data_IF_618810455223
#
_entry.id   IF_618810455223
#
_cell.length_a   1.000
_cell.length_b   1.000
_cell.length_c   1.000
_cell.angle_alpha   90.00
_cell.angle_beta   90.00
_cell.angle_gamma   90.00
#
_symmetry.space_group_name_H-M   'P 1'
#
loop_
_entity.id
_entity.type
_entity.pdbx_description
1 polymer ?
#
# COMPACT_ATOMS: atom_id res chain seq x y z
N UNK A 1 -55.50 56.03 11.08
CA UNK A 1 -54.74 57.44 11.46
C UNK A 1 -53.39 57.22 12.43
N UNK A 2 -52.69 57.50 11.21
CA UNK A 2 -51.28 58.53 12.08
C UNK A 2 -50.25 56.80 12.79
N UNK A 3 -49.41 56.46 12.10
CA UNK A 3 -48.01 57.27 11.51
C UNK A 3 -47.11 58.18 13.24
N UNK A 4 -45.75 57.37 13.08
CA UNK A 4 -45.06 58.34 13.86
C UNK A 4 -43.90 57.44 14.09
N UNK A 5 -42.13 57.03 13.42
CA UNK A 5 -41.07 57.97 13.88
C UNK A 5 -40.81 57.75 14.89
N UNK A 6 -39.41 58.13 15.38
CA UNK A 6 -38.10 57.42 14.83
C UNK A 6 -37.04 57.62 15.94
N UNK A 7 -36.10 56.97 15.87
CA UNK A 7 -34.48 57.57 15.97
C UNK A 7 -33.53 57.40 16.90
N UNK A 8 -32.72 56.98 17.70
CA UNK A 8 -31.94 58.10 18.42
C UNK A 8 -30.47 57.31 19.02
N UNK A 9 -29.31 56.94 18.00
CA UNK A 9 -27.92 56.63 18.78
C UNK A 9 -27.40 57.65 19.87
N UNK A 10 -26.40 56.87 20.36
CA UNK A 10 -25.10 57.84 21.10
C UNK A 10 -24.62 56.88 22.78
N UNK A 11 -23.45 55.92 22.47
CA UNK A 11 -22.15 56.52 23.37
C UNK A 11 -22.22 55.58 24.04
N UNK A 12 -21.22 54.33 24.02
CA UNK A 12 -19.40 54.55 24.35
C UNK A 12 -19.58 53.61 25.91
N UNK A 13 -18.83 52.06 26.24
CA UNK A 13 -18.21 52.15 27.03
C UNK A 13 -17.68 50.59 27.06
N UNK A 14 -16.53 50.19 26.82
CA UNK A 14 -16.17 48.70 27.18
C UNK A 14 -15.26 49.34 28.09
N UNK A 15 -14.93 48.15 29.14
CA UNK A 15 -13.76 47.04 29.32
C UNK A 15 -14.29 45.90 29.69
N UNK A 16 -13.52 45.00 29.29
CA UNK A 16 -13.04 43.49 29.50
C UNK A 16 -12.96 42.67 30.70
N UNK A 17 -13.94 41.61 30.59
CA UNK A 17 -12.80 40.53 31.42
C UNK A 17 -13.90 39.36 30.97
N UNK A 18 -13.31 38.01 30.47
CA UNK A 18 -13.27 36.53 30.18
C UNK A 18 -14.26 35.57 30.92
N UNK A 19 -14.62 35.05 29.88
CA UNK A 19 -14.41 33.53 30.09
C UNK A 19 -14.66 32.79 28.83
N UNK A 20 -13.34 32.37 28.49
CA UNK A 20 -13.25 31.34 27.64
C UNK A 20 -13.74 30.10 28.20
N UNK A 21 -15.05 29.76 27.03
CA UNK A 21 -15.03 28.24 26.90
C UNK A 21 -14.15 27.63 26.21
N UNK A 22 -13.42 26.92 26.92
CA UNK A 22 -12.39 25.96 26.80
C UNK A 22 -12.92 24.59 26.67
N UNK A 23 -13.55 24.43 25.29
CA UNK A 23 -14.18 22.82 24.88
C UNK A 23 -13.04 21.84 25.51
N UNK A 24 -13.25 21.33 26.60
CA UNK A 24 -12.95 20.11 27.12
C UNK A 24 -12.71 19.12 26.11
N UNK A 25 -11.65 18.85 25.03
CA UNK A 25 -11.52 17.44 24.24
C UNK A 25 -10.98 16.91 25.23
N UNK A 26 -11.77 15.56 25.57
CA UNK A 26 -11.46 14.57 26.19
C UNK A 26 -10.50 13.59 25.96
N UNK A 27 -9.62 13.34 26.26
CA UNK A 27 -8.01 12.63 26.10
C UNK A 27 -8.81 11.52 25.79
N UNK A 28 -9.72 10.63 25.88
CA UNK A 28 -10.46 9.17 25.83
C UNK A 28 -10.63 9.62 23.75
N UNK A 29 -10.76 10.71 23.03
CA UNK A 29 -11.22 11.30 22.01
C UNK A 29 -9.50 10.57 20.85
N UNK A 30 -8.51 10.99 21.64
CA UNK A 30 -7.13 10.60 21.15
C UNK A 30 -6.83 9.46 21.13
N UNK A 31 -7.07 8.52 22.29
CA UNK A 31 -6.65 6.87 22.41
C UNK A 31 -7.67 6.43 21.66
N UNK A 32 -8.76 6.39 21.26
CA UNK A 32 -9.66 5.55 20.20
C UNK A 32 -9.22 6.15 18.87
N UNK A 33 -8.49 6.92 18.27
CA UNK A 33 -8.39 7.49 17.04
C UNK A 33 -6.93 6.48 17.35
N UNK A 34 -6.15 6.80 17.96
CA UNK A 34 -4.84 6.51 17.91
C UNK A 34 -5.07 4.48 17.07
N UNK A 35 -6.09 4.11 18.09
CA UNK A 35 -6.07 2.45 18.23
C UNK A 35 -6.91 2.94 16.97
N UNK A 36 -7.23 3.43 16.52
CA UNK A 36 -8.44 3.23 15.18
C UNK A 36 -7.51 3.03 13.70
N UNK A 37 -6.58 4.23 13.55
CA UNK A 37 -5.48 4.61 13.36
C UNK A 37 -4.18 2.61 12.92
N UNK A 38 -4.02 2.27 14.28
CA UNK A 38 -2.49 1.55 14.25
C UNK A 38 -3.66 0.20 14.16
N UNK A 39 -4.70 0.10 14.45
CA UNK A 39 -5.51 -1.11 13.63
C UNK A 39 -5.94 -1.15 12.05
N UNK A 40 -5.90 -0.03 11.03
CA UNK A 40 -5.66 -0.01 10.28
C UNK A 40 -4.25 -0.19 9.57
N UNK A 41 -3.32 0.54 10.07
CA UNK A 41 -1.74 -0.38 9.92
C UNK A 41 -1.99 -1.64 9.77
N UNK A 42 -2.02 -1.77 10.72
CA UNK A 42 -1.86 -3.36 11.49
C UNK A 42 -2.73 -3.93 9.78
N UNK A 43 -4.33 -4.06 9.29
CA UNK A 43 -4.51 -4.32 8.53
C UNK A 43 -3.92 -4.92 6.86
N UNK A 44 -3.41 -2.89 6.67
CA UNK A 44 -2.82 -3.17 5.19
C UNK A 44 -1.60 -3.08 5.47
N UNK A 45 -0.53 -3.29 6.38
CA UNK A 45 0.64 -3.56 6.14
C UNK A 45 0.49 -5.39 5.63
N UNK A 46 -0.42 -6.40 6.12
CA UNK A 46 -0.52 -7.28 5.22
C UNK A 46 -0.72 -7.30 4.10
N UNK A 47 -0.89 -6.24 3.31
CA UNK A 47 -0.98 -6.03 1.54
C UNK A 47 0.03 -5.26 0.76
N UNK A 48 1.02 -6.16 0.10
CA UNK A 48 2.23 -5.57 -0.16
C UNK A 48 1.92 -4.77 -1.61
N UNK A 49 1.15 -4.84 -2.04
CA UNK A 49 0.71 -3.70 -3.20
C UNK A 49 -0.62 -3.22 -3.04
N UNK A 50 -0.66 -1.93 -3.13
CA UNK A 50 -1.82 -1.08 -2.83
C UNK A 50 -2.41 -0.10 -3.93
N UNK A 51 -3.01 -0.49 -5.40
CA UNK A 51 -3.25 0.26 -6.56
C UNK A 51 -4.69 0.65 -6.44
N UNK A 52 -4.85 2.16 -6.80
CA UNK A 52 -5.96 2.91 -6.99
C UNK A 52 -5.93 2.93 -8.57
N UNK A 53 -7.18 2.95 -9.23
CA UNK A 53 -7.67 3.11 -10.31
C UNK A 53 -8.66 3.81 -10.01
N UNK A 54 -8.21 4.61 -10.72
CA UNK A 54 -9.31 6.38 -11.23
C UNK A 54 -9.55 7.01 -12.14
N UNK A 55 -10.56 7.49 -12.24
CA UNK A 55 -10.72 8.55 -13.34
C UNK A 55 -11.21 9.60 -13.43
N UNK A 56 -11.17 10.89 -14.72
CA UNK A 56 -11.96 12.28 -14.25
C UNK A 56 -12.82 12.44 -14.46
N UNK A 57 -13.52 11.38 -14.96
CA UNK A 57 -15.41 11.02 -15.43
C UNK A 57 -16.09 9.93 -15.26
N UNK A 58 -17.11 9.86 -15.25
CA UNK A 58 -17.77 8.57 -14.72
C UNK A 58 -18.22 8.25 -16.25
N UNK A 59 -18.05 7.24 -16.26
CA UNK A 59 -18.75 6.36 -17.37
C UNK A 59 -17.86 6.25 -18.40
N UNK A 60 -16.27 6.15 -18.10
CA UNK A 60 -15.26 5.44 -19.16
C UNK A 60 -14.73 4.38 -18.92
N UNK A 61 -15.61 3.35 -17.85
CA UNK A 61 -15.41 2.06 -17.72
C UNK A 61 -14.02 1.60 -16.86
N UNK A 62 -13.74 2.41 -15.94
CA UNK A 62 -12.80 2.94 -15.09
C UNK A 62 -13.48 1.00 -13.85
N UNK A 63 -14.28 0.98 -13.50
CA UNK A 63 -14.22 -0.31 -12.71
C UNK A 63 -14.52 -1.55 -13.60
N UNK A 64 -14.50 -1.82 -14.76
CA UNK A 64 -14.71 -2.47 -15.78
C UNK A 64 -12.48 -2.76 -15.94
N UNK A 65 -12.36 -1.55 -15.85
CA UNK A 65 -10.22 -2.01 -16.03
C UNK A 65 -10.15 -2.53 -14.65
N UNK A 66 -10.96 -2.09 -13.23
CA UNK A 66 -10.43 -2.45 -12.11
C UNK A 66 -10.33 -3.43 -11.88
N UNK A 67 -11.73 -4.78 -12.95
CA UNK A 67 -11.87 -5.59 -12.36
C UNK A 67 -11.20 -6.72 -13.27
N UNK A 68 -10.74 -6.06 -14.08
CA UNK A 68 -9.92 -7.21 -15.12
C UNK A 68 -8.55 -6.98 -14.38
N UNK A 69 -8.01 -5.78 -14.35
CA UNK A 69 -6.66 -5.58 -13.58
C UNK A 69 -5.96 -6.95 -12.43
N UNK A 70 -7.51 -6.68 -12.28
CA UNK A 70 -7.40 -7.38 -9.98
C UNK A 70 -7.77 -8.90 -11.13
N UNK A 71 -8.31 -9.69 -11.96
CA UNK A 71 -8.29 -10.64 -12.40
C UNK A 71 -7.36 -11.14 -13.04
N UNK A 72 -6.40 -10.38 -13.87
CA UNK A 72 -5.45 -10.50 -14.06
C UNK A 72 -4.07 -10.84 -13.42
N UNK A 73 -4.47 -10.16 -12.32
CA UNK A 73 -2.91 -10.09 -11.53
C UNK A 73 -3.40 -11.73 -10.33
N UNK A 74 -4.70 -11.96 -10.15
CA UNK A 74 -4.88 -13.24 -9.55
C UNK A 74 -4.49 -14.50 -10.73
N UNK A 75 -5.01 -14.51 -12.06
CA UNK A 75 -4.70 -15.12 -13.52
C UNK A 75 -2.93 -15.54 -13.19
N UNK A 76 -2.32 -14.34 -13.06
CA UNK A 76 -0.99 -14.37 -12.98
C UNK A 76 -0.55 -14.96 -11.66
N UNK A 77 -1.23 -15.93 -10.51
CA UNK A 77 -0.80 -16.27 -9.57
C UNK A 77 -0.82 -15.88 -8.38
N UNK A 78 -0.83 -14.17 -8.49
CA UNK A 78 -1.19 -13.54 -7.24
C UNK A 78 -2.28 -13.35 -5.69
N UNK A 79 -2.08 -13.42 -4.95
CA UNK A 79 -3.26 -12.87 -4.06
C UNK A 79 -4.02 -11.38 -4.38
N UNK A 80 -5.23 -11.76 -4.47
CA UNK A 80 -5.81 -10.14 -4.80
C UNK A 80 -6.77 -9.83 -4.13
N UNK A 81 -6.74 -8.44 -3.60
CA UNK A 81 -8.38 -7.94 -3.33
C UNK A 81 -8.28 -7.27 -4.44
N UNK A 82 -9.70 -6.94 -4.26
CA UNK A 82 -10.99 -5.90 -4.90
C UNK A 82 -11.94 -5.25 -4.20
N UNK A 83 -11.01 -3.79 -4.10
CA UNK A 83 -12.47 -2.94 -3.21
C UNK A 83 -12.60 -2.05 -4.14
N UNK A 84 -14.26 -2.02 -3.86
CA UNK A 84 -15.10 -0.96 -4.70
C UNK A 84 -15.65 -0.23 -3.75
N UNK A 85 -14.86 0.99 -3.75
CA UNK A 85 -15.50 2.48 -3.21
C UNK A 85 -16.41 3.85 -3.74
N UNK A 86 -16.81 3.12 -4.72
CA UNK A 86 -17.77 4.07 -6.05
C UNK A 86 -19.31 4.09 -5.84
N UNK A 87 -19.23 4.76 -4.41
CA UNK A 87 -20.55 4.81 -3.69
C UNK A 87 -21.74 5.43 -4.84
N UNK A 88 -21.66 5.63 -5.97
CA UNK A 88 -22.21 6.73 -6.97
C UNK A 88 -22.98 5.68 -7.97
N UNK A 89 -21.77 4.42 -8.44
CA UNK A 89 -22.39 3.58 -8.87
C UNK A 89 -21.73 2.36 -9.03
N UNK A 90 -21.70 1.67 -7.67
CA UNK A 90 -21.24 0.22 -7.31
C UNK A 90 -21.40 -1.27 -8.32
N UNK A 91 -20.50 -1.00 -9.34
CA UNK A 91 -20.77 -1.93 -10.39
C UNK A 91 -19.72 -3.40 -10.45
N UNK A 92 -18.67 -3.17 -9.79
CA UNK A 92 -18.25 -4.46 -9.30
C UNK A 92 -19.38 -6.13 -8.70
N UNK A 93 -20.29 -5.54 -8.15
CA UNK A 93 -21.36 -6.82 -7.16
C UNK A 93 -21.87 -6.89 -8.83
N UNK A 94 -22.42 -6.43 -10.18
CA UNK A 94 -23.17 -6.88 -10.88
C UNK A 94 -22.42 -7.50 -11.76
N UNK A 95 -20.83 -6.98 -11.91
CA UNK A 95 -19.83 -6.93 -13.10
C UNK A 95 -19.45 -8.53 -12.69
N UNK A 96 -19.44 -9.46 -11.54
CA UNK A 96 -19.10 -10.32 -10.81
C UNK A 96 -19.90 -11.75 -10.23
N UNK A 97 -21.60 -10.89 -10.49
CA UNK A 97 -22.49 -11.76 -9.79
C UNK A 97 -22.20 -12.06 -9.13
N UNK A 98 -22.84 -11.06 -8.23
CA UNK A 98 -22.13 -10.66 -6.42
C UNK A 98 -23.21 -10.06 -5.79
N UNK A 99 -24.35 -9.85 -6.98
CA UNK A 99 -25.46 -9.26 -6.58
C UNK A 99 -26.47 -9.59 -5.47
N UNK A 100 -26.67 -11.02 -4.95
CA UNK A 100 -27.16 -11.00 -3.44
C UNK A 100 -26.46 -11.38 -2.57
N UNK A 101 -24.80 -10.89 -2.76
CA UNK A 101 -23.76 -11.20 -1.48
C UNK A 101 -24.19 -9.92 -0.85
N UNK A 102 -24.19 -10.08 0.69
CA UNK A 102 -24.55 -9.14 1.45
C UNK A 102 -23.04 -9.06 2.14
N UNK A 103 -23.15 -8.04 3.40
CA UNK A 103 -21.90 -8.14 4.12
C UNK A 103 -21.67 -8.90 5.17
N UNK A 104 -21.30 -9.48 5.40
CA UNK A 104 -21.10 -10.68 6.67
C UNK A 104 -20.09 -10.14 7.54
N UNK A 105 -20.46 -10.67 9.08
CA UNK A 105 -19.67 -10.40 10.06
C UNK A 105 -19.38 -11.54 10.25
N UNK A 106 -17.69 -12.02 10.76
CA UNK A 106 -17.23 -13.40 11.67
C UNK A 106 -16.57 -12.75 12.97
N UNK A 107 -16.61 -12.19 14.00
CA UNK A 107 -16.16 -12.54 15.33
C UNK A 107 -15.47 -11.17 15.19
N UNK A 108 -16.59 -10.30 15.01
CA UNK A 108 -16.50 -8.59 14.96
C UNK A 108 -15.76 -8.43 13.32
N UNK A 109 -15.44 -9.06 12.84
CA UNK A 109 -14.69 -8.59 11.50
C UNK A 109 -15.07 -8.72 10.60
N UNK A 110 -15.25 -7.95 9.24
CA UNK A 110 -15.79 -8.03 8.06
C UNK A 110 -15.17 -9.26 7.16
N UNK A 111 -15.87 -9.89 6.34
CA UNK A 111 -15.54 -11.04 5.43
C UNK A 111 -15.84 -10.68 4.21
N UNK A 112 -14.80 -10.68 3.62
CA UNK A 112 -14.47 -10.49 1.76
C UNK A 112 -15.52 -11.61 0.88
N UNK A 113 -16.44 -10.99 -0.02
CA UNK A 113 -16.93 -12.10 -0.59
C UNK A 113 -15.82 -12.83 -1.51
N UNK A 114 -15.61 -14.20 -1.90
CA UNK A 114 -14.58 -14.82 -2.51
C UNK A 114 -15.39 -15.03 -4.25
N UNK A 115 -14.59 -14.76 -4.94
CA UNK A 115 -14.89 -14.72 -6.56
C UNK A 115 -13.75 -15.06 -7.45
N UNK A 116 -13.96 -15.81 -8.30
CA UNK A 116 -12.85 -16.10 -9.46
C UNK A 116 -11.55 -15.30 -8.80
N UNK A 117 -10.96 -16.30 -7.86
CA UNK A 117 -9.71 -16.18 -6.98
C UNK A 117 -9.38 -14.35 -6.29
N UNK A 118 -10.33 -13.99 -6.43
CA UNK A 118 -10.30 -12.60 -6.15
C UNK A 118 -11.05 -12.40 -4.34
N UNK A 119 -10.79 -11.70 -3.19
CA UNK A 119 -11.18 -11.39 -2.21
C UNK A 119 -12.27 -9.87 -2.54
N UNK A 120 -13.64 -9.95 -2.34
CA UNK A 120 -14.01 -8.35 -2.72
C UNK A 120 -14.89 -8.33 -1.84
N UNK A 121 -14.61 -6.49 -1.84
CA UNK A 121 -15.80 -5.86 -1.01
C UNK A 121 -15.97 -4.73 -1.64
N UNK A 122 -17.46 -4.64 -1.69
CA UNK A 122 -18.01 -3.59 -2.70
C UNK A 122 -18.93 -2.48 -1.93
N UNK A 123 -18.90 -1.08 -1.69
CA UNK A 123 -20.16 -0.57 -0.98
C UNK A 123 -21.53 -0.93 -1.71
N UNK A 124 -21.86 -1.59 -2.55
CA UNK A 124 -22.85 -1.90 -3.26
C UNK A 124 -23.23 -3.56 -2.29
N UNK A 125 -22.42 -3.58 -1.55
CA UNK A 125 -23.55 -4.83 -0.35
C UNK A 125 -24.01 -4.25 0.86
N UNK A 126 -23.48 -3.06 1.03
CA UNK A 126 -24.49 -2.36 2.19
C UNK A 126 -25.69 -1.89 1.69
N UNK A 127 -25.89 -1.66 0.21
CA UNK A 127 -27.02 -1.15 -0.51
C UNK A 127 -28.35 -2.51 -0.18
N UNK A 128 -29.50 -1.45 0.39
CA UNK A 128 -30.90 -2.63 0.52
C UNK A 128 -31.13 -3.07 -1.04
N UNK A 129 -31.59 -2.03 -1.74
CA UNK A 129 -31.95 -1.71 -2.85
C UNK A 129 -30.91 -1.34 -4.01
N UNK A 130 -30.78 -2.10 -5.16
CA UNK A 130 -29.61 -1.31 -6.48
C UNK A 130 -30.43 0.13 -6.99
N UNK A 131 -32.15 0.40 -7.00
CA UNK A 131 -32.41 1.56 -7.71
C UNK A 131 -32.39 2.61 -6.44
N UNK A 132 -31.84 2.43 -5.42
CA UNK A 132 -32.13 3.42 -4.44
C UNK A 132 -30.92 4.93 -4.62
N UNK A 133 -31.45 5.83 -4.65
CA UNK A 133 -30.28 7.23 -4.53
C UNK A 133 -29.93 6.79 -3.66
N UNK A 134 -28.38 6.61 -3.46
CA UNK A 134 -27.33 6.88 -2.27
C UNK A 134 -26.89 8.43 -1.58
N UNK A 135 -27.58 8.42 -1.08
CA UNK A 135 -27.65 10.22 -0.60
C UNK A 135 -27.09 10.07 1.07
N UNK A 136 -25.58 9.52 0.94
CA UNK A 136 -25.02 9.65 2.19
C UNK A 136 -23.68 11.22 2.25
N UNK A 137 -23.92 11.31 3.46
CA UNK A 137 -22.60 12.75 3.50
C UNK A 137 -21.64 12.34 3.88
N UNK A 138 -20.68 13.16 3.39
CA UNK A 138 -19.29 13.24 3.63
C UNK A 138 -18.40 12.04 4.52
N UNK A 139 -19.10 12.44 5.55
CA UNK A 139 -18.24 11.78 6.87
C UNK A 139 -18.45 10.20 7.00
N UNK A 140 -20.14 10.02 6.46
CA UNK A 140 -20.51 8.41 6.32
C UNK A 140 -19.57 7.99 5.07
N UNK A 141 -19.52 8.37 3.87
CA UNK A 141 -18.50 7.95 3.14
C UNK A 141 -17.50 7.49 3.59
N UNK A 142 -16.59 8.65 4.41
CA UNK A 142 -15.11 8.20 4.47
C UNK A 142 -15.07 7.30 5.68
N UNK A 143 -16.13 6.84 6.80
CA UNK A 143 -16.17 6.50 7.42
C UNK A 143 -16.12 5.01 6.97
N UNK A 144 -17.14 4.89 5.87
CA UNK A 144 -16.99 3.43 5.28
C UNK A 144 -15.76 2.95 4.65
N UNK A 145 -15.51 4.05 3.40
CA UNK A 145 -13.58 3.71 3.52
C UNK A 145 -12.98 3.02 4.25
N UNK A 146 -12.56 3.74 5.21
CA UNK A 146 -11.79 3.32 6.64
C UNK A 146 -12.14 2.14 7.18
N UNK A 147 -13.63 1.85 7.30
CA UNK A 147 -14.38 0.72 7.79
C UNK A 147 -13.86 -0.56 7.00
N UNK A 148 -13.86 -0.45 5.46
CA UNK A 148 -13.60 -1.64 4.51
C UNK A 148 -11.81 -1.55 4.37
N UNK A 149 -11.36 -0.55 4.78
CA UNK A 149 -9.63 -0.43 4.74
C UNK A 149 -9.34 -1.56 6.01
N UNK A 150 -10.01 -1.08 7.06
CA UNK A 150 -10.00 -1.88 8.35
C UNK A 150 -9.91 -2.94 9.06
N UNK A 151 -11.38 -3.23 8.80
CA UNK A 151 -12.35 -4.33 9.44
C UNK A 151 -12.47 -5.31 8.42
N UNK A 152 -12.26 -5.39 7.07
CA UNK A 152 -12.09 -5.98 6.18
C UNK A 152 -11.03 -7.45 6.39
N UNK A 153 -11.23 -8.49 6.48
CA UNK A 153 -10.49 -10.21 6.43
C UNK A 153 -9.84 -9.84 5.44
N UNK A 154 -9.22 -9.35 5.09
CA UNK A 154 -8.30 -9.07 3.67
C UNK A 154 -7.69 -10.46 3.70
N UNK A 155 -6.68 -10.63 4.82
CA UNK A 155 -5.72 -11.55 4.92
C UNK A 155 -3.87 -10.89 4.24
N UNK A 156 -3.45 -12.03 3.97
CA UNK A 156 -2.15 -11.72 3.14
C UNK A 156 -2.68 -11.39 1.41
N UNK A 157 -2.22 -10.32 1.39
CA UNK A 157 -2.36 -9.66 -0.22
C UNK A 157 -1.09 -9.36 -1.10
N UNK A 158 -0.78 -10.25 -2.06
CA UNK A 158 -0.15 -9.55 -3.22
C UNK A 158 0.08 -7.72 -3.26
N UNK A 159 -2.14 -8.05 -3.84
CA UNK A 159 -2.47 -6.58 -4.45
C UNK A 159 -3.45 -6.31 -3.88
N UNK A 160 -3.96 -5.27 -3.32
CA UNK A 160 -5.17 -4.68 -3.45
C UNK A 160 -5.77 -3.64 -4.51
N UNK A 161 -6.21 -3.85 -5.13
CA UNK A 161 -6.89 -3.03 -6.39
C UNK A 161 -8.03 -2.23 -5.59
N UNK A 162 -8.04 -1.19 -5.74
CA UNK A 162 -9.42 0.07 -5.76
C UNK A 162 -9.83 0.55 -6.74
N UNK A 163 -10.79 0.26 -6.32
CA UNK A 163 -11.85 1.01 -7.62
C UNK A 163 -12.83 2.59 -6.96
N UNK A 164 -11.97 3.57 -7.00
CA UNK A 164 -11.86 4.60 -6.24
C UNK A 164 -13.23 5.43 -7.14
N UNK A 165 -13.72 6.44 -6.81
CA UNK A 165 -15.01 7.28 -7.39
C UNK A 165 -14.20 7.95 -8.42
N UNK A 166 -15.10 8.74 -9.30
CA UNK A 166 -14.61 9.68 -10.61
C UNK A 166 -14.62 10.77 -9.87
N UNK A 167 -13.72 11.21 -10.66
CA UNK A 167 -12.91 12.77 -10.04
C UNK A 167 -12.09 12.87 -8.97
N UNK A 168 -11.40 14.07 -8.74
CA UNK A 168 -10.53 14.57 -7.59
C UNK A 168 -11.25 15.30 -6.63
N UNK A 169 -12.42 14.67 -5.67
CA UNK A 169 -12.91 15.29 -5.34
C UNK A 169 -12.51 14.76 -3.31
N UNK A 170 -13.54 14.69 -2.83
CA UNK A 170 -13.41 14.53 -1.52
C UNK A 170 -13.13 12.61 -1.35
N UNK A 171 -13.98 12.14 -2.18
CA UNK A 171 -13.67 10.38 -1.88
C UNK A 171 -12.36 9.85 -2.40
N UNK A 172 -12.25 10.24 -3.57
CA UNK A 172 -10.49 9.61 -3.96
C UNK A 172 -8.97 9.97 -3.14
N UNK A 173 -9.64 11.37 -2.49
CA UNK A 173 -8.76 11.61 -1.82
C UNK A 173 -8.69 10.96 -0.64
N UNK A 174 -10.13 10.56 -0.02
CA UNK A 174 -10.00 9.68 1.11
C UNK A 174 -9.38 8.63 0.94
N UNK A 175 -9.38 8.20 -0.34
CA UNK A 175 -9.32 6.95 -0.43
C UNK A 175 -7.50 6.81 -0.43
N UNK A 176 -6.75 7.73 -1.46
CA UNK A 176 -5.76 7.83 -1.26
C UNK A 176 -4.78 8.35 0.41
N UNK A 177 -5.56 8.92 1.06
CA UNK A 177 -4.52 9.35 2.32
C UNK A 177 -4.97 7.53 3.34
N UNK A 178 -6.42 7.17 3.56
CA UNK A 178 -6.48 6.01 4.60
C UNK A 178 -6.15 4.66 4.03
N UNK A 179 -5.56 4.79 2.53
CA UNK A 179 -4.54 3.50 1.88
C UNK A 179 -3.23 3.78 2.06
N UNK A 180 -2.83 4.65 2.67
CA UNK A 180 -1.30 5.17 2.57
C UNK A 180 -0.54 3.94 2.94
N UNK A 181 0.72 3.57 2.98
CA UNK A 181 1.62 4.18 1.44
C UNK A 181 1.29 3.31 0.31
N UNK A 182 0.47 4.01 -0.62
CA UNK A 182 -0.41 3.60 -2.13
C UNK A 182 1.44 3.22 -3.15
N UNK A 183 1.42 1.89 -3.41
CA UNK A 183 2.06 1.82 -4.31
C UNK A 183 2.11 2.78 -6.37
N UNK A 184 0.84 2.91 -6.37
CA UNK A 184 0.93 3.96 -7.08
C UNK A 184 -0.92 3.97 -7.85
N UNK A 185 -1.29 4.56 -9.28
CA UNK A 185 -2.64 4.95 -9.46
C UNK A 185 -2.45 4.53 -11.41
N UNK A 186 -3.70 3.97 -11.45
CA UNK A 186 -3.91 3.49 -12.88
C UNK A 186 -5.03 4.62 -13.14
N UNK A 187 -4.88 5.66 -14.17
CA UNK A 187 -6.06 6.28 -14.96
C UNK A 187 -6.49 6.14 -16.12
N UNK A 188 -7.62 6.05 -15.67
CA UNK A 188 -8.42 5.29 -17.16
C UNK A 188 -9.29 6.68 -17.39
N UNK A 189 -9.58 6.67 -19.07
CA UNK A 189 -9.79 7.60 -19.94
C UNK A 189 -10.24 6.91 -21.07
N UNK A 190 -11.24 7.63 -21.56
CA UNK A 190 -11.62 7.71 -23.32
C UNK A 190 -10.70 8.22 -24.32
N UNK A 191 -10.70 7.84 -25.62
CA UNK A 191 -9.66 8.59 -26.21
C UNK A 191 -10.62 10.30 -26.61
N UNK A 192 -11.73 10.42 -26.22
CA UNK A 192 -12.25 11.80 -26.73
C UNK A 192 -11.62 13.05 -26.38
N UNK A 193 -11.20 14.19 -27.07
CA UNK A 193 -10.68 15.60 -25.99
C UNK A 193 -11.09 15.87 -24.67
N UNK A 194 -12.31 15.99 -24.94
CA UNK A 194 -13.02 16.31 -23.37
C UNK A 194 -12.94 15.56 -22.33
N UNK A 195 -12.28 14.23 -22.39
CA UNK A 195 -12.07 13.01 -21.34
C UNK A 195 -10.78 13.41 -21.03
N UNK A 196 -9.74 13.84 -22.07
CA UNK A 196 -8.03 14.35 -21.38
C UNK A 196 -8.00 15.54 -20.77
N UNK A 197 -9.45 16.32 -20.73
CA UNK A 197 -8.87 17.90 -19.87
C UNK A 197 -9.13 16.98 -18.38
N UNK A 198 -10.14 15.98 -17.93
CA UNK A 198 -10.41 15.16 -16.67
C UNK A 198 -9.25 14.97 -16.11
N UNK A 199 -8.28 14.09 -17.18
CA UNK A 199 -7.40 13.25 -16.89
C UNK A 199 -6.05 14.11 -16.02
N UNK A 200 -5.92 15.17 -17.03
CA UNK A 200 -5.27 15.88 -16.73
C UNK A 200 -5.18 16.82 -14.61
N UNK A 201 -6.37 16.75 -14.60
CA UNK A 201 -6.22 16.70 -13.24
C UNK A 201 -6.36 15.52 -12.28
N UNK A 202 -6.25 14.44 -12.62
CA UNK A 202 -6.15 13.81 -11.84
C UNK A 202 -5.16 13.43 -11.85
N UNK A 203 -4.20 13.45 -12.62
CA UNK A 203 -2.78 13.18 -12.59
C UNK A 203 -2.35 14.81 -11.95
N UNK A 204 -2.83 15.28 -11.94
CA UNK A 204 -2.04 16.37 -10.84
C UNK A 204 -2.24 16.73 -9.36
N UNK A 205 -4.00 15.89 -9.44
CA UNK A 205 -4.31 15.17 -8.00
C UNK A 205 -3.14 14.52 -7.52
N UNK A 206 -2.96 13.13 -8.25
CA UNK A 206 -1.95 12.10 -7.94
C UNK A 206 -0.52 12.94 -7.78
N UNK A 207 0.12 14.00 -8.75
CA UNK A 207 0.79 14.87 -7.91
C UNK A 207 1.10 15.37 -6.87
N UNK A 208 -0.22 15.87 -6.24
CA UNK A 208 -0.24 17.04 -4.82
C UNK A 208 -0.75 15.54 -3.55
N UNK A 209 -0.95 14.63 -4.05
CA UNK A 209 -0.95 13.41 -3.16
C UNK A 209 0.67 13.10 -2.96
N UNK A 210 1.75 12.98 -3.57
CA UNK A 210 2.92 12.33 -3.86
C UNK A 210 2.69 10.84 -3.98
N UNK A 211 1.12 10.72 -5.07
CA UNK A 211 1.11 9.48 -5.40
C UNK A 211 1.54 9.27 -6.37
N UNK A 212 2.45 7.67 -7.12
CA UNK A 212 3.12 7.48 -8.04
C UNK A 212 1.71 7.33 -8.97
N UNK A 213 2.02 7.70 -10.60
CA UNK A 213 1.04 7.17 -11.33
C UNK A 213 1.64 6.18 -12.03
N UNK A 214 1.13 5.02 -12.44
CA UNK A 214 1.57 3.72 -12.49
C UNK A 214 1.65 3.90 -14.42
N UNK A 215 0.89 4.66 -14.85
CA UNK A 215 -0.11 5.05 -15.92
C UNK A 215 -0.94 5.42 -16.52
N UNK A 216 -1.41 5.23 -17.71
CA UNK A 216 -2.71 6.35 -18.02
C UNK A 216 -3.53 4.60 -19.23
N UNK A 217 -4.33 4.47 -18.93
CA UNK A 217 -4.93 3.45 -19.78
C UNK A 217 -6.34 4.21 -20.53
N UNK A 218 -5.80 3.80 -21.97
CA UNK A 218 -7.10 4.97 -23.17
C UNK A 218 -8.27 3.16 -23.18
N UNK A 219 -9.43 3.36 -22.37
CA UNK A 219 -10.32 2.28 -22.56
C UNK A 219 -11.65 2.63 -23.43
N UNK A 220 -12.23 1.70 -23.92
CA UNK A 220 -13.13 1.94 -25.42
C UNK A 220 -12.03 2.57 -26.59
N UNK A 221 -11.39 2.35 -26.86
CA UNK A 221 -10.24 2.75 -28.26
C UNK A 221 -10.02 1.81 -29.53
N UNK A 222 -10.88 1.82 -29.92
CA UNK A 222 -11.33 0.95 -30.99
C UNK A 222 -12.60 -0.15 -30.59
N UNK A 223 -13.25 -0.63 -31.72
CA UNK A 223 -14.05 -1.73 -31.48
C UNK A 223 -13.67 -2.73 -32.19
N UNK A 224 -13.92 -4.10 -31.58
CA UNK A 224 -13.67 -5.55 -32.15
C UNK A 224 -15.03 -6.10 -32.86
N UNK A 225 -14.51 -6.04 -34.02
CA UNK A 225 -15.74 -7.30 -34.47
C UNK A 225 -15.72 -8.68 -34.17
N UNK A 226 -17.11 -8.98 -33.68
CA UNK A 226 -17.35 -10.12 -33.41
C UNK A 226 -17.49 -10.98 -34.55
N UNK A 227 -17.12 -10.79 -35.49
CA UNK A 227 -17.22 -11.66 -36.75
C UNK A 227 -15.75 -12.20 -37.29
N UNK A 228 -14.67 -11.28 -37.36
CA UNK A 228 -13.61 -11.47 -37.71
C UNK A 228 -12.11 -11.05 -37.17
N UNK A 229 -13.03 -10.36 -35.47
CA UNK A 229 -11.74 -9.93 -34.78
C UNK A 229 -10.68 -8.67 -35.51
N UNK A 230 -11.17 -7.90 -36.19
CA UNK A 230 -10.46 -6.93 -36.60
C UNK A 230 -10.47 -5.35 -36.06
N UNK A 231 -10.18 -5.30 -35.23
CA UNK A 231 -10.15 -3.86 -34.68
C UNK A 231 -10.31 -2.64 -35.26
N UNK A 232 -11.08 -2.44 -35.10
CA UNK A 232 -11.85 -0.63 -36.12
C UNK A 232 -11.88 1.02 -35.42
N UNK A 233 -11.75 1.89 -35.27
CA UNK A 233 -11.47 2.76 -34.75
C UNK A 233 -12.27 3.23 -35.13
N UNK A 234 -13.77 3.27 -34.06
CA UNK A 234 -14.88 3.98 -34.07
C UNK A 234 -15.09 5.48 -33.41
N UNK A 235 -14.26 5.90 -32.94
CA UNK A 235 -13.82 7.20 -32.35
C UNK A 235 -12.61 7.79 -32.64
N UNK A 236 -12.24 8.63 -32.46
CA UNK A 236 -10.51 9.18 -32.47
C UNK A 236 -10.05 8.45 -31.39
N UNK A 237 -8.73 8.01 -31.92
CA UNK A 237 -7.65 7.38 -31.10
C UNK A 237 -6.49 8.13 -30.62
N UNK A 238 -5.69 7.73 -29.56
CA UNK A 238 -4.49 8.54 -28.92
C UNK A 238 -4.66 9.70 -28.50
N UNK A 239 -5.84 9.83 -28.12
CA UNK A 239 -5.90 10.84 -27.47
C UNK A 239 -5.50 10.83 -25.74
N UNK A 240 -5.48 9.26 -25.15
CA UNK A 240 -5.13 9.39 -24.07
C UNK A 240 -3.37 9.14 -23.87
N UNK A 241 -3.02 8.64 -24.90
CA UNK A 241 -1.63 8.55 -25.33
C UNK A 241 -0.79 10.10 -25.77
N UNK A 242 -1.29 10.47 -26.33
CA UNK A 242 -0.50 11.95 -26.35
C UNK A 242 -0.66 12.97 -24.76
N UNK A 243 -1.55 12.59 -24.08
CA UNK A 243 -1.98 13.47 -23.03
C UNK A 243 -0.59 13.17 -22.43
N UNK A 244 -0.83 11.78 -21.90
CA UNK A 244 0.11 11.00 -21.22
C UNK A 244 1.84 11.43 -21.72
N UNK A 245 2.38 11.27 -22.89
CA UNK A 245 2.97 12.07 -23.14
C UNK A 245 3.17 13.86 -23.01
N UNK A 246 2.51 14.34 -22.88
CA UNK A 246 2.56 15.48 -22.68
C UNK A 246 2.54 16.08 -21.04
N UNK A 247 2.15 15.19 -20.47
CA UNK A 247 1.68 14.91 -19.00
C UNK A 247 3.61 14.69 -18.54
N UNK A 248 4.04 13.90 -19.42
CA UNK A 248 5.15 12.95 -18.75
C UNK A 248 4.97 11.72 -17.54
N UNK A 249 3.60 11.08 -18.24
CA UNK A 249 3.33 9.44 -17.08
C UNK A 249 3.04 8.52 -17.94
N UNK A 250 3.44 7.48 -17.84
CA UNK A 250 3.43 6.15 -18.66
C UNK A 250 2.12 6.08 -19.28
N UNK A 251 2.36 5.59 -20.40
CA UNK A 251 1.21 5.25 -20.63
C UNK A 251 0.86 3.14 -21.12
N UNK A 252 -0.48 2.62 -20.77
CA UNK A 252 0.11 1.38 -20.19
C UNK A 252 -0.65 0.79 -21.45
N UNK A 253 -1.50 1.57 -22.14
CA UNK A 253 -2.01 0.53 -23.68
C UNK A 253 -3.23 1.11 -23.74
N UNK A 254 -4.03 0.26 -24.98
CA UNK A 254 -5.12 1.03 -25.87
C UNK A 254 -5.99 -0.57 -25.10
N UNK A 255 -7.20 -0.38 -24.95
CA UNK A 255 -8.54 -1.43 -24.82
C UNK A 255 -9.72 -1.61 -25.43
N UNK A 256 -9.68 -1.72 -26.59
CA UNK A 256 -10.95 -1.39 -27.74
C UNK A 256 -12.38 -2.01 -26.81
N UNK A 257 -13.35 -1.23 -27.32
CA UNK A 257 -14.89 -1.77 -26.67
C UNK A 257 -14.75 -3.26 -27.58
N UNK A 258 -15.28 -4.39 -26.86
CA UNK A 258 -15.30 -5.43 -27.17
C UNK A 258 -16.21 -6.10 -26.53
N UNK A 259 -17.58 -6.45 -27.64
CA UNK A 259 -18.52 -7.55 -26.95
C UNK A 259 -18.74 -8.37 -26.23
N UNK A 260 -17.55 -8.74 -26.19
CA UNK A 260 -17.21 -10.35 -25.18
C UNK A 260 -16.74 -9.97 -24.08
N UNK A 261 -16.53 -9.04 -23.82
CA UNK A 261 -16.32 -8.33 -22.49
C UNK A 261 -17.87 -7.78 -21.69
N UNK A 262 -18.69 -7.13 -22.28
CA UNK A 262 -19.84 -6.73 -21.89
C UNK A 262 -20.36 -7.81 -21.73
N UNK A 263 -20.70 -8.98 -22.48
CA UNK A 263 -21.53 -10.10 -22.01
C UNK A 263 -20.45 -10.89 -20.99
N UNK A 264 -19.02 -11.39 -20.86
CA UNK A 264 -18.61 -11.54 -19.93
C UNK A 264 -18.63 -11.08 -18.63
N UNK A 265 -18.94 -9.52 -18.35
CA UNK A 265 -18.94 -8.77 -17.06
C UNK A 265 -20.78 -9.13 -17.01
N UNK A 266 -21.76 -9.35 -17.91
CA UNK A 266 -22.83 -9.37 -17.29
C UNK A 266 -23.09 -10.70 -17.11
N UNK A 267 -22.46 -11.69 -17.48
CA UNK A 267 -22.24 -13.01 -16.93
C UNK A 267 -21.38 -13.52 -15.64
N UNK A 268 -20.78 -12.56 -15.10
CA UNK A 268 -19.85 -12.65 -14.23
C UNK A 268 -19.01 -13.75 -14.47
N UNK A 269 -18.29 -13.62 -15.45
CA UNK A 269 -17.02 -14.72 -16.05
C UNK A 269 -16.16 -13.64 -16.20
N UNK A 270 -15.19 -14.23 -15.67
CA UNK A 270 -13.57 -13.53 -16.26
C UNK A 270 -13.14 -13.81 -17.68
N UNK A 271 -13.55 -12.44 -18.21
CA UNK A 271 -12.92 -12.11 -20.07
C UNK A 271 -11.54 -12.48 -19.91
N UNK A 272 -10.77 -12.44 -19.23
CA UNK A 272 -9.19 -12.92 -19.74
C UNK A 272 -9.01 -14.36 -19.53
N UNK A 273 -9.48 -14.73 -18.58
CA UNK A 273 -9.90 -16.21 -18.63
C UNK A 273 -10.32 -17.37 -19.51
N UNK A 274 -11.69 -16.67 -20.07
CA UNK A 274 -12.19 -16.98 -21.02
C UNK A 274 -11.85 -16.74 -22.55
N UNK A 275 -11.19 -15.90 -22.96
CA UNK A 275 -10.69 -15.49 -24.03
C UNK A 275 -9.17 -14.89 -24.03
N UNK A 276 -8.10 -15.85 -23.51
CA UNK A 276 -7.33 -15.46 -23.73
C UNK A 276 -6.36 -15.25 -25.20
N UNK A 277 -7.19 -15.36 -25.86
CA UNK A 277 -6.63 -15.35 -27.31
C UNK A 277 -7.07 -14.00 -27.82
N UNK A 278 -7.69 -13.27 -27.41
CA UNK A 278 -8.35 -11.95 -28.21
C UNK A 278 -7.45 -11.39 -28.35
N UNK A 279 -7.68 -10.00 -29.49
CA UNK A 279 -6.61 -9.14 -28.62
C UNK A 279 -7.20 -8.14 -27.58
N UNK A 280 -8.54 -8.16 -27.20
CA UNK A 280 -8.67 -7.64 -25.78
C UNK A 280 -7.93 -8.01 -25.06
N UNK A 281 -7.85 -9.11 -24.83
CA UNK A 281 -7.10 -10.02 -23.62
C UNK A 281 -5.63 -9.39 -23.39
N UNK A 282 -5.44 -9.78 -24.60
CA UNK A 282 -3.64 -9.75 -24.90
C UNK A 282 -3.71 -7.37 -24.54
N UNK A 283 -4.74 -6.74 -24.75
CA UNK A 283 -4.32 -5.06 -23.87
C UNK A 283 -4.41 -5.42 -22.67
N UNK A 284 -5.26 -6.04 -22.21
CA UNK A 284 -5.76 -6.32 -20.82
C UNK A 284 -3.80 -7.09 -20.02
N UNK A 285 -3.23 -7.79 -20.83
CA UNK A 285 -2.24 -8.45 -20.20
C UNK A 285 -0.80 -7.29 -20.38
N UNK A 286 -1.10 -6.66 -21.51
CA UNK A 286 -0.35 -5.00 -21.73
C UNK A 286 -0.33 -3.85 -20.45
N UNK A 287 -1.66 -3.68 -20.08
CA UNK A 287 -2.00 -2.95 -19.26
C UNK A 287 -1.82 -3.40 -17.58
N UNK A 288 -1.44 -4.88 -17.30
CA UNK A 288 -1.15 -5.60 -16.15
C UNK A 288 0.40 -5.78 -16.20
N UNK A 289 1.13 -6.04 -17.04
CA UNK A 289 2.75 -6.28 -17.23
C UNK A 289 3.31 -5.34 -16.03
N UNK A 290 2.97 -3.70 -16.78
CA UNK A 290 3.91 -2.89 -15.87
C UNK A 290 3.56 -3.22 -14.17
N UNK A 291 2.25 -3.31 -13.54
CA UNK A 291 2.01 -3.61 -12.38
C UNK A 291 2.10 -4.82 -11.78
N UNK A 292 2.30 -5.30 -12.83
CA UNK A 292 2.95 -7.40 -12.10
C UNK A 292 4.87 -6.90 -11.64
N UNK A 293 4.81 -6.15 -12.44
CA UNK A 293 6.69 -5.47 -12.24
C UNK A 293 6.84 -5.22 -10.81
N UNK A 294 5.84 -4.53 -10.34
CA UNK A 294 5.42 -3.90 -8.88
C UNK A 294 6.07 -4.97 -8.04
N UNK A 295 6.05 -6.02 -8.00
CA UNK A 295 6.06 -7.32 -7.02
C UNK A 295 7.91 -7.84 -7.50
N UNK A 296 7.92 -7.23 -9.13
CA UNK A 296 9.47 -7.56 -9.30
C UNK A 296 10.45 -6.31 -8.96
N UNK A 297 10.24 -5.42 -8.52
CA UNK A 297 10.63 -3.50 -8.22
C UNK A 297 10.87 -3.76 -6.64
N UNK A 298 9.95 -4.93 -5.68
CA UNK A 298 10.00 -4.96 -4.32
C UNK A 298 11.19 -6.38 -4.22
N UNK A 299 11.65 -6.84 -5.39
CA UNK A 299 12.70 -7.79 -5.78
C UNK A 299 14.13 -7.41 -6.18
N UNK A 300 14.02 -5.65 -6.64
CA UNK A 300 15.33 -5.52 -7.86
C UNK A 300 15.25 -3.52 -7.43
N UNK A 301 15.17 -3.45 -5.84
CA UNK A 301 16.07 -2.68 -5.37
C UNK A 301 17.32 -3.42 -5.15
N UNK A 302 18.17 -3.80 -6.38
CA UNK A 302 19.27 -4.80 -7.02
C UNK A 302 20.48 -4.62 -5.23
N UNK A 303 20.39 -5.64 -4.93
CA UNK A 303 21.90 -5.53 -4.69
C UNK A 303 23.04 -5.61 -5.97
N UNK A 304 23.71 -4.70 -5.75
CA UNK A 304 24.54 -4.85 -6.82
C UNK A 304 25.07 -5.94 -7.52
N UNK A 305 24.49 -6.17 -8.92
CA UNK A 305 25.19 -6.95 -9.71
C UNK A 305 26.45 -7.44 -9.36
N UNK A 306 26.59 -9.07 -9.38
CA UNK A 306 27.68 -10.35 -9.56
C UNK A 306 27.03 -10.70 -10.58
N UNK A 307 27.67 -10.32 -12.13
CA UNK A 307 28.18 -11.69 -12.56
C UNK A 307 28.57 -12.73 -12.27
N UNK A 308 27.80 -14.11 -12.55
CA UNK A 308 28.30 -15.26 -12.14
C UNK A 308 29.72 -15.03 -12.62
N UNK A 309 30.67 -15.35 -12.09
CA UNK A 309 31.85 -16.26 -12.07
C UNK A 309 31.91 -16.70 -10.35
N UNK A 310 32.27 -18.22 -10.41
CA UNK A 310 31.90 -19.51 -9.20
C UNK A 310 33.06 -18.75 -7.98
N UNK A 311 32.23 -19.45 -6.78
CA UNK A 311 32.23 -19.61 -5.91
C UNK A 311 32.99 -18.61 -5.42
N UNK A 312 32.11 -18.03 -4.11
CA UNK A 312 32.93 -16.99 -2.72
C UNK A 312 32.00 -17.22 -1.64
N UNK A 313 32.32 -17.42 -0.63
CA UNK A 313 31.57 -17.71 0.74
C UNK A 313 31.41 -15.90 1.06
N UNK A 314 30.12 -15.50 1.51
CA UNK A 314 30.07 -14.38 2.25
C UNK A 314 30.62 -14.14 3.25
N UNK A 315 31.74 -12.45 3.51
CA UNK A 315 32.48 -12.06 4.02
C UNK A 315 31.81 -11.82 5.74
N UNK A 316 32.23 -12.64 6.75
CA UNK A 316 31.65 -12.69 7.98
C UNK A 316 31.51 -10.33 8.76
N UNK A 317 30.39 -10.10 9.22
CA UNK A 317 30.30 -9.40 9.77
C UNK A 317 29.54 -9.71 11.20
N UNK A 318 29.99 -8.52 12.15
CA UNK A 318 29.50 -9.08 13.42
C UNK A 318 29.11 -7.78 13.98
N UNK A 319 27.75 -7.84 14.51
CA UNK A 319 27.77 -6.79 14.88
C UNK A 319 27.24 -6.14 16.80
N UNK A 320 27.91 -5.55 17.02
CA UNK A 320 28.11 -5.47 18.59
C UNK A 320 26.66 -4.22 18.73
N UNK A 321 25.74 -4.24 19.93
CA UNK A 321 25.02 -3.13 20.80
C UNK A 321 25.74 -2.74 22.02
N UNK A 322 25.67 -1.11 21.47
CA UNK A 322 27.20 -0.44 22.54
C UNK A 322 25.88 1.11 23.02
N UNK A 323 27.38 1.23 24.06
CA UNK A 323 26.36 2.47 24.98
C UNK A 323 27.53 3.15 25.61
N UNK A 324 27.84 4.29 25.41
CA UNK A 324 29.10 5.07 25.66
C UNK A 324 30.19 4.19 25.10
N UNK A 325 30.34 3.86 23.83
CA UNK A 325 31.43 3.05 23.11
C UNK A 325 31.82 1.94 24.09
N UNK A 326 31.16 1.15 24.40
CA UNK A 326 31.17 -0.50 25.05
C UNK A 326 29.98 -1.16 24.42
N UNK A 327 30.26 -2.92 25.12
CA UNK A 327 29.15 -3.76 24.58
C UNK A 327 28.42 -2.87 26.14
N UNK A 328 26.44 -2.94 25.16
CA UNK A 328 25.77 -2.61 25.97
C UNK A 328 25.27 -3.62 26.80
N UNK A 329 25.15 -3.91 27.94
CA UNK A 329 24.93 -5.42 28.83
C UNK A 329 23.34 -5.83 28.63
N UNK A 330 22.84 -4.67 28.10
CA UNK A 330 20.71 -4.58 28.23
C UNK A 330 20.79 -4.64 26.97
N UNK A 331 20.48 -4.91 25.56
CA UNK A 331 20.04 -5.10 24.60
C UNK A 331 19.33 -4.13 24.10
N UNK A 332 18.17 -4.04 25.44
CA UNK A 332 17.04 -2.56 24.72
C UNK A 332 17.25 -1.44 24.93
N UNK A 333 18.93 -0.97 25.43
CA UNK A 333 19.20 0.36 25.83
C UNK A 333 20.26 0.70 25.25
N UNK A 334 21.02 -0.22 24.54
CA UNK A 334 21.69 0.61 23.26
C UNK A 334 21.50 1.39 22.06
N UNK A 335 22.05 2.88 22.30
CA UNK A 335 22.18 3.95 21.68
C UNK A 335 22.82 3.55 20.05
N UNK A 336 23.83 2.44 19.78
CA UNK A 336 24.35 2.61 18.31
C UNK A 336 24.67 1.20 18.51
N UNK A 337 25.13 0.37 17.13
CA UNK A 337 25.71 -0.79 17.20
C UNK A 337 27.50 -0.54 16.23
N UNK A 338 28.16 -1.00 16.70
CA UNK A 338 29.44 -1.41 16.14
C UNK A 338 29.28 -1.99 15.15
N UNK A 339 29.57 -2.47 13.92
CA UNK A 339 29.56 -3.10 12.73
C UNK A 339 30.73 -3.14 12.34
N UNK A 340 31.50 -4.88 12.82
CA UNK A 340 32.71 -5.01 12.39
C UNK A 340 32.74 -6.11 11.04
N UNK A 341 33.46 -5.31 10.29
CA UNK A 341 33.77 -6.57 9.24
C UNK A 341 35.09 -7.55 9.58
N UNK A 342 35.16 -8.73 9.38
CA UNK A 342 36.39 -9.52 9.90
C UNK A 342 36.57 -10.90 8.83
N UNK A 343 37.90 -10.80 8.11
CA UNK A 343 38.27 -11.84 7.49
C UNK A 343 38.38 -13.51 8.58
N UNK A 344 37.47 -14.31 8.52
CA UNK A 344 37.63 -15.97 8.68
C UNK A 344 38.94 -16.95 9.10
N UNK A 345 39.68 -16.60 7.37
CA UNK A 345 40.88 -17.37 7.61
C UNK A 345 42.22 -16.34 8.19
N UNK A 346 41.95 -15.09 8.59
CA UNK A 346 43.07 -14.62 9.66
C UNK A 346 42.77 -14.42 10.72
N UNK A 347 41.82 -14.80 11.13
CA UNK A 347 41.21 -14.16 12.22
C UNK A 347 40.88 -12.73 12.74
N UNK A 348 40.86 -11.74 11.64
CA UNK A 348 40.98 -10.25 12.08
C UNK A 348 40.29 -9.69 11.72
N UNK A 349 39.92 -8.73 12.52
CA UNK A 349 38.90 -7.85 12.28
C UNK A 349 39.60 -6.39 11.07
N UNK A 350 39.31 -6.37 10.20
CA UNK A 350 39.26 -5.36 8.87
C UNK A 350 38.88 -3.84 8.49
N UNK A 351 37.78 -3.84 9.15
CA UNK A 351 36.81 -2.79 9.40
C UNK A 351 36.11 -2.16 10.63
N UNK A 352 35.38 -1.28 10.97
CA UNK A 352 34.48 -1.27 11.71
C UNK A 352 33.99 0.23 11.38
N UNK A 353 32.53 0.10 11.61
CA UNK A 353 31.48 1.09 11.21
C UNK A 353 30.77 1.60 12.57
N UNK A 354 29.99 2.71 13.19
CA UNK A 354 29.21 2.95 13.64
C UNK A 354 27.87 3.21 13.43
N UNK A 355 26.82 2.54 13.68
CA UNK A 355 25.33 2.77 12.89
C UNK A 355 24.30 3.34 14.21
N UNK A 356 23.45 3.92 14.05
CA UNK A 356 22.45 4.14 14.66
C UNK A 356 21.13 3.78 14.74
N UNK A 357 20.75 3.19 15.50
CA UNK A 357 19.61 2.05 15.12
C UNK A 357 18.43 2.64 14.79
N UNK A 358 17.39 2.34 13.96
CA UNK A 358 16.06 2.88 14.35
C UNK A 358 15.40 2.90 15.40
N UNK A 359 14.07 3.24 15.98
CA UNK A 359 13.39 3.33 16.77
C UNK A 359 13.25 1.90 17.35
N UNK A 360 13.40 1.59 18.56
CA UNK A 360 13.04 0.21 19.19
C UNK A 360 11.98 -0.39 19.13
N UNK A 361 11.11 -0.87 17.88
CA UNK A 361 10.48 -1.41 17.69
C UNK A 361 10.40 -3.62 17.37
N UNK A 362 9.63 -3.97 18.28
CA UNK A 362 10.58 -5.52 18.12
C UNK A 362 10.57 -5.71 16.50
N UNK A 363 10.99 -6.57 16.05
CA UNK A 363 11.47 -7.41 14.69
C UNK A 363 11.91 -5.59 13.70
N UNK A 364 12.15 -4.85 14.07
CA UNK A 364 12.51 -3.82 13.02
C UNK A 364 14.13 -3.89 13.15
N UNK A 365 14.90 -4.08 14.68
CA UNK A 365 16.46 -4.25 14.63
C UNK A 365 17.06 -5.56 13.89
N UNK A 366 16.55 -6.60 14.35
CA UNK A 366 16.92 -7.76 13.87
C UNK A 366 16.84 -7.80 12.11
N UNK A 367 15.94 -7.03 11.27
CA UNK A 367 15.85 -7.31 10.11
C UNK A 367 16.72 -5.82 9.48
N UNK A 368 16.88 -5.27 10.24
CA UNK A 368 17.66 -3.70 9.65
C UNK A 368 19.30 -3.91 9.98
N UNK A 369 19.74 -4.65 10.89
CA UNK A 369 21.16 -5.64 11.14
C UNK A 369 21.33 -6.44 10.04
N UNK A 370 20.04 -7.48 9.70
CA UNK A 370 20.61 -7.87 8.57
C UNK A 370 20.71 -7.33 7.20
N UNK A 371 20.22 -6.66 6.85
CA UNK A 371 20.25 -5.19 5.88
C UNK A 371 21.76 -4.80 5.86
N UNK A 372 21.99 -4.00 6.97
CA UNK A 372 23.54 -4.23 7.18
C UNK A 372 24.97 -5.11 6.92
N UNK A 373 24.10 -6.15 6.61
CA UNK A 373 25.43 -7.53 6.25
C UNK A 373 25.34 -8.29 7.61
N UNK A 374 25.00 -7.78 8.56
CA UNK A 374 25.29 -8.60 9.60
C UNK A 374 24.92 -9.78 9.88
N UNK A 375 26.35 -10.91 9.96
CA UNK A 375 25.71 -12.64 9.99
C UNK A 375 26.45 -12.69 11.40
N UNK A 376 26.52 -12.38 12.38
CA UNK A 376 26.63 -12.81 13.71
C UNK A 376 26.26 -11.39 14.76
N UNK A 377 25.61 -11.50 15.67
CA UNK A 377 25.44 -10.35 17.03
C UNK A 377 25.99 -11.02 18.08
N UNK A 378 26.91 -9.72 18.78
CA UNK A 378 27.12 -10.01 19.98
C UNK A 378 26.54 -9.28 20.92
N UNK A 379 26.39 -9.88 22.07
CA UNK A 379 25.17 -8.67 23.22
C UNK A 379 25.38 -9.52 24.41
N UNK A 380 25.33 -8.33 25.59
CA UNK A 380 25.77 -8.77 27.20
C UNK A 380 24.45 -9.47 27.38
N UNK A 381 23.44 -9.57 27.08
CA UNK A 381 22.00 -9.83 27.82
C UNK A 381 20.67 -9.90 26.43
N UNK A 382 19.87 -10.64 26.10
CA UNK A 382 19.05 -10.43 25.05
C UNK A 382 18.10 -11.73 25.23
N UNK A 383 16.87 -10.97 25.63
CA UNK A 383 15.23 -11.98 25.55
C UNK A 383 15.40 -12.87 24.23
N UNK A 384 14.59 -13.60 24.97
CA UNK A 384 14.12 -14.89 23.96
C UNK A 384 13.68 -14.61 22.65
N UNK A 385 12.61 -14.47 22.58
CA UNK A 385 12.03 -13.24 21.33
C UNK A 385 12.80 -12.76 20.66
N UNK A 386 13.72 -12.21 21.11
CA UNK A 386 14.89 -11.00 20.19
C UNK A 386 15.95 -12.15 19.41
N UNK A 387 16.56 -12.94 20.49
CA UNK A 387 17.05 -14.05 19.66
C UNK A 387 17.10 -14.58 18.44
N UNK A 388 15.20 -15.54 18.80
CA UNK A 388 14.37 -16.07 17.88
C UNK A 388 14.54 -15.42 16.34
N UNK A 389 14.25 -14.01 16.74
CA UNK A 389 14.05 -13.01 15.19
C UNK A 389 15.45 -13.05 14.96
N UNK A 390 16.53 -12.74 15.50
CA UNK A 390 17.67 -12.67 14.87
C UNK A 390 18.04 -14.15 14.18
N UNK A 391 17.71 -14.91 14.43
CA UNK A 391 18.64 -16.37 13.97
C UNK A 391 17.10 -16.29 12.35
N UNK A 392 16.02 -15.91 12.71
CA UNK A 392 15.26 -15.86 11.67
C UNK A 392 15.71 -15.14 10.34
N UNK A 393 16.59 -14.17 10.83
CA UNK A 393 17.21 -13.52 9.51
C UNK A 393 18.83 -13.52 9.45
N UNK A 394 18.65 -15.04 9.76
CA UNK A 394 20.15 -15.66 9.36
C UNK A 394 21.60 -14.63 9.86
N UNK A 395 20.98 -14.26 11.51
CA UNK A 395 22.07 -13.44 12.27
C UNK A 395 22.28 -14.77 13.42
N UNK A 396 23.82 -15.04 13.76
CA UNK A 396 24.01 -16.01 14.53
C UNK A 396 24.02 -15.34 15.61
N UNK A 397 23.59 -15.76 16.94
CA UNK A 397 23.32 -15.13 17.99
C UNK A 397 24.38 -15.52 19.25
N UNK A 398 25.11 -14.47 19.93
CA UNK A 398 25.85 -14.78 20.83
C UNK A 398 25.64 -13.95 22.06
N UNK A 399 25.40 -14.50 22.93
CA UNK A 399 24.81 -13.63 24.13
C UNK A 399 25.54 -14.19 25.46
N UNK A 400 25.50 -13.48 26.74
CA UNK A 400 26.54 -13.35 27.76
C UNK A 400 27.68 -12.81 27.55
N UNK A 401 28.26 -11.87 26.58
CA UNK A 401 29.25 -11.73 26.03
C UNK A 401 29.71 -9.97 27.70
N UNK A 402 30.47 -10.46 28.39
CA UNK A 402 31.22 -8.94 29.05
C UNK A 402 31.20 -7.42 28.63
N UNK A 403 30.97 -6.79 29.68
CA UNK A 403 31.18 -5.57 28.51
C UNK A 403 32.21 -5.43 28.38
N UNK A 404 32.97 -4.59 27.20
CA UNK A 404 34.37 -4.06 26.95
C UNK A 404 34.18 -3.72 25.37
N UNK A 405 35.48 -3.52 24.65
CA UNK A 405 35.70 -3.16 23.42
C UNK A 405 35.03 -3.68 22.06
N UNK A 406 34.61 -3.08 21.45
CA UNK A 406 34.10 -3.95 20.74
C UNK A 406 34.71 -4.78 19.45
N UNK A 407 35.96 -4.03 19.12
CA UNK A 407 37.31 -4.65 18.33
C UNK A 407 37.31 -5.75 18.94
N UNK A 408 37.83 -5.94 20.30
CA UNK A 408 38.34 -6.66 21.19
C UNK A 408 37.42 -7.83 21.34
N UNK A 409 36.01 -7.52 21.76
CA UNK A 409 35.01 -8.68 21.78
C UNK A 409 34.98 -9.17 20.23
N UNK A 410 35.03 -8.71 19.52
CA UNK A 410 35.08 -9.60 18.32
C UNK A 410 36.15 -10.22 17.82
N UNK A 411 37.41 -9.93 18.10
CA UNK A 411 38.71 -10.58 18.50
C UNK A 411 38.57 -11.52 19.03
N UNK A 412 37.89 -11.66 20.33
CA UNK A 412 37.87 -12.98 21.19
C UNK A 412 37.17 -13.98 20.85
N UNK A 413 35.91 -13.42 19.73
CA UNK A 413 34.88 -14.32 18.68
C UNK A 413 35.77 -15.03 18.17
N UNK A 414 36.35 -14.02 17.06
CA UNK A 414 37.31 -14.73 16.16
C UNK A 414 38.42 -16.12 16.62
N UNK A 415 38.68 -15.83 17.57
CA UNK A 415 39.57 -16.58 18.47
C UNK A 415 39.17 -17.51 18.72
N UNK A 416 37.84 -17.62 18.97
CA UNK A 416 37.30 -18.65 19.95
C UNK A 416 37.45 -19.04 21.43
N UNK A 417 37.71 -17.87 22.11
CA UNK A 417 37.97 -17.55 23.64
C UNK A 417 36.61 -16.38 23.98
N UNK A 418 35.85 -15.89 23.50
CA UNK A 418 34.55 -14.91 24.00
C UNK A 418 34.55 -15.74 25.04
N UNK A 419 34.36 -15.46 26.45
CA UNK A 419 33.54 -15.85 27.35
C UNK A 419 32.23 -15.40 27.33
N UNK A 420 31.68 -16.43 26.95
CA UNK A 420 29.89 -16.42 27.41
C UNK A 420 29.35 -16.49 28.21
N UNK A 421 29.07 -15.92 29.24
CA UNK A 421 28.45 -16.29 30.61
C UNK A 421 26.42 -16.94 30.48
N UNK A 422 25.87 -16.89 31.82
CA UNK A 422 24.50 -16.67 31.77
C UNK A 422 24.04 -15.72 31.33
N UNK A 423 23.05 -16.04 30.30
CA UNK A 423 21.98 -14.23 29.33
C UNK A 423 21.59 -13.62 30.82
N UNK A 424 21.99 -12.68 31.09
CA UNK A 424 21.56 -11.26 31.91
C UNK A 424 20.15 -10.60 32.07
N UNK A 425 19.20 -11.40 31.24
CA UNK A 425 18.09 -10.89 30.86
C UNK A 425 17.04 -12.59 31.31
N UNK A 426 17.51 -13.20 31.97
CA UNK A 426 16.37 -14.45 32.53
C UNK A 426 15.78 -13.63 33.81
N UNK A 427 14.97 -12.85 33.54
CA UNK A 427 13.65 -12.72 34.26
C UNK A 427 12.21 -12.24 34.22
#
# INVERSE_FOLDING_TARGET
MAKDEGCGCGQGRAPRHDACAAVHKSEDGSLDEFLDQQALDERLQRIRHRIIVMSGKGGVGKSTVAANVAISLALSGKSVGLLDVDIHGPSIPKMLKLGDAAVRMKNGVIQPVEKAGLKVMSIGFLLRDRDEAVIWRGPMKIGVIKQFLKDVEWGDLDYLVIDSPPGTGDEPLSVAQLAAPVDGAVIVTTPQDVATADVRKSINFCRQLNLPVLGVVENMSGFVCPKCGTVTDIFKAGGGERMAADTGVPFLGRIPVDPAVGEACDDGKPFVYHYSRTETAKAFERVVTPILALSNKVTTEQMPNNTTNEGGKTAMKIAIPVADGKLCMHFGHCEQFALLAADEKTKKVTGKQMLIPPPHEPGVLPRWLHEQGANVIIAGGMGQRAQALFAENNIKVVVGAASGDPEELASQYLAGVLASGTNVCDH
#
